data_IF_516253883205
#
_entry.id   IF_516253883205
#
_cell.length_a   1.000
_cell.length_b   1.000
_cell.length_c   1.000
_cell.angle_alpha   90.00
_cell.angle_beta   90.00
_cell.angle_gamma   90.00
#
_symmetry.space_group_name_H-M   'P 1'
#
loop_
_entity.id
_entity.type
_entity.pdbx_description
1 polymer ?
#
# COMPACT_ATOMS: atom_id res chain seq x y z
N UNK A 1 0.89 50.77 -19.50
CA UNK A 1 1.66 49.59 -19.25
C UNK A 1 3.37 49.95 -20.13
N UNK A 2 3.54 50.42 -20.88
CA UNK A 2 5.05 51.10 -21.04
C UNK A 2 5.78 51.39 -19.92
N UNK A 3 5.06 51.68 -18.62
CA UNK A 3 6.36 51.73 -17.73
C UNK A 3 6.64 50.81 -16.50
N UNK A 4 5.57 49.80 -16.94
CA UNK A 4 5.97 48.51 -16.16
C UNK A 4 7.23 47.34 -17.00
N UNK A 5 6.73 47.65 -18.39
CA UNK A 5 7.93 46.83 -19.06
C UNK A 5 8.96 47.88 -19.18
N UNK A 6 9.46 49.22 -18.80
CA UNK A 6 10.58 49.38 -18.35
C UNK A 6 10.82 49.08 -17.29
N UNK A 7 10.11 48.82 -16.14
CA UNK A 7 11.10 48.27 -15.09
C UNK A 7 11.12 46.87 -15.00
N UNK A 8 10.53 46.17 -15.51
CA UNK A 8 11.27 44.82 -15.62
C UNK A 8 12.46 44.63 -16.41
N UNK A 9 12.42 44.86 -17.97
CA UNK A 9 13.75 45.06 -18.42
C UNK A 9 15.21 45.40 -17.59
N UNK A 10 14.65 46.58 -16.55
CA UNK A 10 15.69 47.65 -15.70
C UNK A 10 16.03 46.26 -14.90
N UNK A 11 15.34 45.59 -14.02
CA UNK A 11 15.17 44.96 -13.01
C UNK A 11 15.38 43.09 -13.59
N UNK A 12 15.70 42.86 -14.63
CA UNK A 12 15.39 41.62 -15.30
C UNK A 12 16.17 40.83 -14.77
N UNK A 13 17.81 41.01 -13.78
CA UNK A 13 18.31 39.58 -13.25
C UNK A 13 18.01 39.75 -12.06
N UNK A 14 17.27 40.49 -10.96
CA UNK A 14 16.82 40.36 -10.07
C UNK A 14 15.73 39.59 -9.68
N UNK A 15 14.90 40.12 -10.83
CA UNK A 15 13.39 39.56 -11.32
C UNK A 15 13.99 37.67 -11.09
N UNK A 16 14.86 37.62 -12.23
CA UNK A 16 15.57 35.96 -12.46
C UNK A 16 16.33 35.38 -10.92
N UNK A 17 16.83 36.20 -10.21
CA UNK A 17 17.09 35.56 -9.17
C UNK A 17 16.33 35.00 -7.77
N UNK A 18 15.35 36.05 -7.87
CA UNK A 18 14.04 35.90 -6.91
C UNK A 18 13.45 34.49 -7.74
N UNK A 19 13.09 34.50 -9.12
CA UNK A 19 12.43 33.52 -9.49
C UNK A 19 13.79 32.02 -9.22
N UNK A 20 14.51 32.04 -9.54
CA UNK A 20 15.45 31.17 -9.07
C UNK A 20 15.20 30.44 -7.13
N UNK A 21 15.86 31.62 -6.59
CA UNK A 21 15.37 31.38 -5.22
C UNK A 21 14.05 30.99 -4.49
N UNK A 22 12.88 31.36 -5.18
CA UNK A 22 11.18 30.76 -5.49
C UNK A 22 11.22 29.64 -5.84
N UNK A 23 12.11 29.06 -6.24
CA UNK A 23 12.27 27.24 -7.09
C UNK A 23 12.20 26.67 -6.09
N UNK A 24 13.29 26.93 -5.31
CA UNK A 24 13.71 25.41 -3.99
C UNK A 24 12.98 25.66 -2.69
N UNK A 25 11.80 26.70 -2.67
CA UNK A 25 10.70 25.93 -1.65
C UNK A 25 9.72 25.31 -2.33
N UNK A 26 9.69 25.73 -3.37
CA UNK A 26 8.66 25.24 -4.91
C UNK A 26 8.86 23.38 -4.62
N UNK A 27 10.03 23.32 -4.92
CA UNK A 27 10.25 22.06 -4.93
C UNK A 27 10.42 21.55 -4.14
N UNK A 28 10.63 21.81 -2.69
CA UNK A 28 11.04 21.24 -1.52
C UNK A 28 9.41 20.70 -1.24
N UNK A 29 8.20 22.00 -1.41
CA UNK A 29 6.97 21.83 -0.88
C UNK A 29 6.65 20.50 -1.79
N UNK A 30 6.70 20.40 -2.78
CA UNK A 30 6.18 19.84 -4.45
C UNK A 30 6.43 18.13 -3.81
N UNK A 31 7.72 18.01 -2.96
CA UNK A 31 8.41 17.00 -2.20
C UNK A 31 7.10 16.28 -1.33
N UNK A 32 7.21 16.98 -0.40
CA UNK A 32 6.68 17.14 1.04
C UNK A 32 5.01 17.04 1.01
N UNK A 33 4.41 17.48 -0.37
CA UNK A 33 3.29 17.45 -0.74
C UNK A 33 2.65 15.99 -0.30
N UNK A 34 1.94 14.68 0.12
CA UNK A 34 1.33 13.77 0.15
C UNK A 34 -0.04 13.95 -0.48
N UNK A 35 -0.21 12.98 -1.43
CA UNK A 35 -1.62 12.55 -1.64
C UNK A 35 -2.17 11.54 -1.10
N UNK A 36 -3.09 12.12 -0.16
CA UNK A 36 -3.97 10.64 0.39
C UNK A 36 -5.25 10.87 -0.27
N UNK A 37 -4.71 9.18 -1.16
CA UNK A 37 -5.88 8.08 -2.02
C UNK A 37 -6.99 8.01 -1.28
N UNK A 38 -6.85 7.98 0.47
CA UNK A 38 -7.74 6.66 0.88
C UNK A 38 -9.30 8.21 0.68
N UNK A 39 -10.30 7.56 0.22
CA UNK A 39 -11.54 7.93 -0.02
C UNK A 39 -12.16 7.68 1.18
N UNK A 40 -12.36 6.86 2.31
CA UNK A 40 -12.61 6.93 3.42
C UNK A 40 -12.20 7.99 4.48
N UNK A 41 -11.35 8.36 4.39
CA UNK A 41 -10.56 9.77 4.97
C UNK A 41 -11.90 10.98 4.45
N UNK A 42 -12.66 10.99 3.84
CA UNK A 42 -13.70 12.11 3.38
C UNK A 42 -15.16 11.50 3.41
N UNK A 43 -15.37 10.49 4.05
CA UNK A 43 -16.68 10.02 4.64
C UNK A 43 -16.58 10.41 5.78
N UNK A 44 -18.57 10.93 6.51
CA UNK A 44 -18.45 11.13 7.72
C UNK A 44 -18.05 9.59 8.72
N UNK A 45 -17.11 10.22 9.86
CA UNK A 45 -17.35 9.02 10.90
C UNK A 45 -18.31 8.28 11.51
N UNK A 46 -19.93 9.12 11.41
CA UNK A 46 -21.01 8.13 11.60
C UNK A 46 -21.36 6.49 10.57
N UNK A 47 -20.55 6.92 9.34
CA UNK A 47 -21.11 5.75 8.95
C UNK A 47 -20.63 4.31 9.15
N UNK A 48 -21.32 2.88 9.29
CA UNK A 48 -21.33 1.88 9.17
C UNK A 48 -19.84 1.42 8.71
N UNK A 49 -19.19 1.80 7.53
CA UNK A 49 -18.26 1.10 6.91
C UNK A 49 -17.08 2.11 7.52
N UNK A 50 -17.04 3.20 7.59
CA UNK A 50 -15.68 3.86 8.33
C UNK A 50 -15.93 2.86 10.47
N UNK A 51 -16.70 3.13 11.00
CA UNK A 51 -16.92 1.98 12.27
C UNK A 51 -16.50 1.23 11.86
N UNK A 52 -16.66 0.18 10.50
CA UNK A 52 -16.29 -1.40 10.69
C UNK A 52 -14.83 -1.20 10.52
N UNK A 53 -14.34 -0.12 9.82
CA UNK A 53 -12.96 -0.26 9.73
C UNK A 53 -11.99 0.07 11.07
N UNK A 54 -12.63 0.73 11.80
CA UNK A 54 -11.90 1.56 13.08
C UNK A 54 -12.12 0.10 13.74
N UNK A 55 -13.14 -0.59 13.94
CA UNK A 55 -12.80 -2.07 14.90
C UNK A 55 -12.25 -2.64 13.78
N UNK A 56 -11.72 -2.98 13.28
CA UNK A 56 -10.79 -4.02 12.14
C UNK A 56 -9.69 -3.55 12.81
N UNK A 57 -9.10 -2.36 12.98
CA UNK A 57 -7.97 -1.96 13.26
C UNK A 57 -7.57 -1.60 14.24
N UNK A 58 -8.52 -1.37 15.43
CA UNK A 58 -8.17 -1.30 17.13
C UNK A 58 -9.06 -2.57 17.53
N UNK A 59 -9.62 -3.32 17.16
CA UNK A 59 -10.30 -4.45 18.74
C UNK A 59 -9.02 -5.57 17.83
N UNK A 60 -9.04 -5.99 16.15
CA UNK A 60 -8.35 -7.12 15.47
C UNK A 60 -7.31 -6.96 14.89
N UNK A 61 -6.70 -5.40 15.47
CA UNK A 61 -5.30 -5.57 14.91
C UNK A 61 -4.87 -5.60 13.64
N UNK A 62 -6.50 -5.73 12.53
CA UNK A 62 -6.31 -5.69 11.16
C UNK A 62 -6.65 -4.31 10.34
N UNK A 63 -5.71 -3.83 9.98
CA UNK A 63 -5.45 -2.70 8.77
C UNK A 63 -6.10 -2.72 7.09
N UNK A 64 -4.93 -2.64 6.56
CA UNK A 64 -5.06 -2.71 5.50
C UNK A 64 -5.10 -4.02 4.82
N UNK A 65 -5.51 -5.24 3.81
CA UNK A 65 -5.32 -6.63 3.11
C UNK A 65 -4.69 -5.77 2.06
N UNK A 66 -4.09 -6.74 1.21
CA UNK A 66 -4.05 -7.21 0.25
C UNK A 66 -3.56 -8.59 -0.14
N UNK A 67 -4.64 -8.84 -1.47
CA UNK A 67 -3.78 -10.13 -2.54
C UNK A 67 -2.66 -10.49 -3.01
N UNK A 68 -2.17 -11.35 -2.92
CA UNK A 68 -1.06 -11.22 -4.01
C UNK A 68 -1.06 -12.58 -4.58
N UNK A 69 -1.31 -12.82 -6.10
CA UNK A 69 -1.39 -13.80 -6.87
C UNK A 69 -0.20 -14.33 -6.76
N UNK A 70 0.15 -15.76 -6.77
CA UNK A 70 1.91 -16.20 -7.40
C UNK A 70 1.28 -17.48 -8.46
N UNK A 71 2.13 -16.87 -9.48
CA UNK A 71 1.92 -18.27 -10.26
C UNK A 71 3.38 -19.12 -10.92
N UNK A 72 3.00 -20.10 -11.50
CA UNK A 72 3.94 -21.34 -11.96
C UNK A 72 5.04 -21.39 -11.05
N UNK A 73 5.05 -21.19 -9.32
CA UNK A 73 5.70 -21.57 -8.10
C UNK A 73 5.23 -23.26 -7.56
N UNK A 74 6.00 -23.79 -7.09
CA UNK A 74 6.50 -24.54 -6.51
C UNK A 74 5.82 -24.66 -5.00
N UNK A 75 4.33 -24.82 -4.37
CA UNK A 75 4.29 -24.86 -3.00
C UNK A 75 5.29 -24.65 -1.72
N UNK A 76 6.25 -25.71 -2.16
CA UNK A 76 7.20 -25.17 -0.85
C UNK A 76 8.15 -23.26 -1.36
N UNK A 77 7.87 -22.93 -2.50
CA UNK A 77 9.00 -21.69 -2.56
C UNK A 77 8.05 -20.72 -2.45
N UNK A 78 6.53 -21.15 -2.88
CA UNK A 78 5.26 -20.03 -2.18
C UNK A 78 5.86 -19.82 -0.72
N UNK A 79 5.97 -20.88 0.17
CA UNK A 79 6.10 -20.90 1.32
C UNK A 79 6.66 -20.28 2.08
N UNK A 80 8.25 -20.52 1.41
CA UNK A 80 9.65 -19.23 1.58
C UNK A 80 9.46 -17.95 1.52
N UNK A 81 8.31 -17.71 0.16
CA UNK A 81 8.02 -16.50 -0.66
C UNK A 81 6.90 -15.83 1.03
N UNK A 82 5.20 -16.77 1.39
CA UNK A 82 4.93 -15.88 2.57
C UNK A 82 6.03 -15.89 3.84
N UNK A 83 7.46 -16.40 4.16
CA UNK A 83 7.85 -15.91 5.38
C UNK A 83 8.70 -14.95 5.38
N UNK A 84 8.88 -14.35 3.78
CA UNK A 84 9.55 -13.50 3.71
C UNK A 84 9.17 -12.36 3.95
N UNK A 85 7.32 -12.50 3.13
CA UNK A 85 6.14 -11.44 3.07
C UNK A 85 5.66 -11.01 5.11
N UNK A 86 5.98 -12.56 5.56
CA UNK A 86 5.87 -11.99 7.08
C UNK A 86 6.83 -11.46 8.02
N UNK A 87 8.05 -11.45 7.29
CA UNK A 87 9.45 -10.59 7.71
C UNK A 87 9.29 -9.36 7.36
N UNK A 88 8.37 -8.65 6.30
CA UNK A 88 8.47 -7.37 5.98
C UNK A 88 7.79 -6.39 7.23
N UNK A 89 8.21 -5.53 8.07
CA UNK A 89 7.49 -4.48 8.78
C UNK A 89 6.52 -4.01 8.28
N UNK A 90 5.55 -3.83 9.38
CA UNK A 90 4.04 -3.67 9.09
C UNK A 90 2.95 -4.45 8.61
N UNK A 91 3.65 -6.13 8.25
CA UNK A 91 2.68 -6.83 8.05
C UNK A 91 2.51 -7.52 8.93
N UNK A 92 1.13 -7.74 9.53
CA UNK A 92 1.22 -8.23 10.83
C UNK A 92 0.62 -9.62 10.44
N UNK A 93 -0.02 -10.67 9.61
CA UNK A 93 -0.22 -11.61 8.64
C UNK A 93 -0.58 -11.98 7.54
N UNK A 94 -0.39 -13.56 7.23
CA UNK A 94 -0.47 -13.57 5.88
C UNK A 94 -0.73 -14.87 5.39
N UNK A 95 -2.22 -14.96 4.98
CA UNK A 95 -2.73 -16.31 4.87
C UNK A 95 -2.85 -16.91 3.71
N UNK A 96 -2.33 -18.00 3.62
CA UNK A 96 -2.38 -18.94 2.41
C UNK A 96 -2.95 -20.30 3.30
N UNK A 97 -2.88 -20.87 2.20
CA UNK A 97 -3.59 -22.80 2.52
C UNK A 97 -2.91 -23.53 3.62
N UNK A 98 -1.71 -23.00 3.56
CA UNK A 98 -0.75 -23.64 5.15
C UNK A 98 -1.42 -23.11 6.24
N UNK A 99 -1.97 -21.58 6.50
CA UNK A 99 -2.91 -21.79 7.41
C UNK A 99 -3.66 -22.79 8.06
N UNK A 100 -4.54 -23.21 6.64
CA UNK A 100 -5.41 -24.02 7.15
C UNK A 100 -5.41 -25.58 7.23
N UNK A 101 -4.11 -25.83 6.87
CA UNK A 101 -3.66 -27.47 6.07
C UNK A 101 -2.13 -27.50 6.32
N UNK A 102 -1.54 -28.46 6.51
CA UNK A 102 0.14 -28.77 6.56
C UNK A 102 0.35 -28.76 5.19
N UNK A 103 1.41 -28.10 4.55
CA UNK A 103 1.74 -27.65 3.43
C UNK A 103 2.53 -29.48 2.78
N UNK A 104 3.02 -30.80 3.71
CA UNK A 104 3.00 -32.03 3.01
C UNK A 104 1.57 -32.53 2.97
N UNK A 105 0.93 -32.55 3.14
CA UNK A 105 -0.71 -32.95 2.43
C UNK A 105 -0.49 -32.80 1.19
N UNK A 106 -0.95 -33.29 0.28
CA UNK A 106 -1.13 -33.31 -1.02
C UNK A 106 -2.32 -32.62 -1.32
N UNK A 107 -1.99 -31.83 -2.60
CA UNK A 107 -3.13 -31.30 -2.52
C UNK A 107 -4.30 -31.68 -3.03
N UNK A 108 -3.95 -32.64 -3.94
CA UNK A 108 -5.28 -33.88 -4.08
C UNK A 108 -6.21 -34.45 -3.24
N UNK A 109 -5.73 -33.89 -2.21
CA UNK A 109 -6.61 -34.97 -0.78
C UNK A 109 -7.19 -33.53 0.05
N UNK A 110 -6.69 -32.31 -0.04
CA UNK A 110 -7.61 -31.48 0.37
C UNK A 110 -9.19 -30.90 0.03
N UNK A 111 -9.61 -31.12 0.58
CA UNK A 111 -11.28 -30.48 0.23
C UNK A 111 -11.24 -29.54 -0.73
N UNK A 112 -12.42 -29.64 -1.71
CA UNK A 112 -12.59 -28.95 -2.90
C UNK A 112 -13.01 -27.20 -2.68
N UNK A 113 -13.18 -27.11 -1.50
CA UNK A 113 -13.86 -25.78 -1.15
C UNK A 113 -12.63 -25.00 -0.52
N UNK A 114 -11.44 -25.71 -0.14
CA UNK A 114 -10.18 -24.98 -0.04
C UNK A 114 -9.31 -24.98 -0.75
N UNK A 115 -9.30 -26.15 -1.96
CA UNK A 115 -8.07 -25.94 -3.07
C UNK A 115 -8.64 -24.81 -3.92
N UNK A 116 -9.50 -24.86 -4.19
CA UNK A 116 -10.90 -23.78 -5.28
C UNK A 116 -10.37 -22.52 -4.68
N UNK A 117 -10.47 -22.41 -2.96
CA UNK A 117 -10.45 -21.17 -2.40
C UNK A 117 -9.09 -19.93 -2.83
N UNK A 118 -7.92 -20.98 -2.62
CA UNK A 118 -6.63 -20.66 -2.77
C UNK A 118 -5.72 -21.33 -4.13
N UNK A 119 -6.19 -21.66 -4.62
CA UNK A 119 -5.44 -22.27 -6.27
C UNK A 119 -6.00 -22.62 -7.18
N UNK A 120 -5.82 -22.37 -8.26
CA UNK A 120 -6.07 -22.72 -9.57
C UNK A 120 -5.20 -23.53 -10.39
N UNK A 121 -4.70 -24.21 -11.36
CA UNK A 121 -4.29 -25.22 -12.25
C UNK A 121 -2.38 -24.05 -12.06
N UNK A 122 -2.53 -23.23 -12.17
CA UNK A 122 -0.87 -22.40 -12.22
C UNK A 122 -0.66 -21.56 -11.44
N UNK A 123 -2.10 -21.11 -10.29
CA UNK A 123 -1.91 -19.88 -9.29
C UNK A 123 -1.78 -20.27 -8.37
N UNK A 124 -1.70 -19.85 -7.37
CA UNK A 124 -2.35 -19.19 -5.94
C UNK A 124 -2.27 -18.02 -5.38
N UNK A 125 -3.46 -18.11 -4.64
CA UNK A 125 -3.60 -16.49 -3.70
C UNK A 125 -3.14 -16.73 -2.26
N UNK A 126 -2.62 -15.44 -1.96
CA UNK A 126 -2.03 -15.24 -0.65
C UNK A 126 -2.98 -13.75 -0.01
N UNK A 127 -3.32 -13.77 0.96
CA UNK A 127 -4.01 -12.98 1.66
C UNK A 127 -2.97 -12.08 2.38
N UNK A 128 -2.19 -11.01 2.66
CA UNK A 128 -1.51 -10.50 3.49
C UNK A 128 -2.45 -8.93 4.29
N UNK A 129 -2.00 -9.23 5.68
CA UNK A 129 -2.68 -7.85 6.23
C UNK A 129 -1.85 -7.12 6.86
N UNK A 130 -1.83 -5.98 7.21
CA UNK A 130 -1.11 -5.55 7.18
C UNK A 130 -1.89 -4.42 9.03
N UNK A 131 -0.74 -4.17 9.90
CA UNK A 131 -1.18 -3.68 11.24
C UNK A 131 -1.60 -2.14 11.09
N UNK A 132 -1.34 -1.44 9.86
CA UNK A 132 -2.01 -0.07 9.64
C UNK A 132 -2.83 0.11 8.72
N UNK A 133 -3.47 1.56 8.42
CA UNK A 133 -4.48 1.85 7.75
C UNK A 133 -4.16 1.53 6.18
N UNK A 134 -5.56 1.70 5.08
CA UNK A 134 -4.44 0.96 3.68
C UNK A 134 -3.89 2.42 2.98
N UNK A 135 -4.16 3.79 3.91
CA UNK A 135 -3.57 4.89 3.19
C UNK A 135 -2.27 5.29 3.52
N UNK A 136 -1.89 4.20 4.68
CA UNK A 136 -0.54 4.82 5.54
C UNK A 136 0.76 4.73 4.86
N UNK A 137 1.09 5.32 5.36
CA UNK A 137 3.10 5.20 4.72
C UNK A 137 3.56 4.26 4.71
N UNK A 138 3.11 3.57 6.32
CA UNK A 138 4.13 2.27 6.58
C UNK A 138 3.07 1.22 5.92
N UNK A 139 2.01 1.20 5.36
CA UNK A 139 1.43 -0.12 4.83
C UNK A 139 2.16 0.31 3.36
N UNK A 140 2.65 1.54 2.70
CA UNK A 140 3.23 1.45 1.38
C UNK A 140 3.84 1.41 0.90
N UNK A 141 5.23 1.71 2.33
CA UNK A 141 6.32 0.97 2.14
C UNK A 141 6.44 -0.36 2.42
N UNK A 142 5.77 -1.27 3.20
CA UNK A 142 5.55 -2.24 3.42
C UNK A 142 5.21 -3.65 2.16
N UNK A 143 4.51 -2.44 0.62
CA UNK A 143 4.19 -3.11 -0.29
C UNK A 143 4.95 -3.08 -1.64
N UNK A 144 5.65 -2.06 -0.94
CA UNK A 144 6.96 -1.42 -2.08
C UNK A 144 8.52 -2.28 -2.04
N UNK A 145 8.87 -2.71 -0.93
CA UNK A 145 9.20 -3.95 -0.42
C UNK A 145 10.07 -4.94 -0.71
#
# INVERSE_FOLDING_TARGET
MIKLGKWITKHRVIILIVAVVLLIPSVLGMIATRINYDMLNYLPDTMETIQGQDILLNDFGKGAFSMIIVEDMEPKDVSALKEKIEAVDHVDSVIWYDSIADISIPMDILPDKIKDAFNTDHSTVMAVFFDTSTSADETMDAINT
#
